data_IF_617935965584
#
_entry.id   IF_617935965584
#
_cell.length_a   1.000
_cell.length_b   1.000
_cell.length_c   1.000
_cell.angle_alpha   90.00
_cell.angle_beta   90.00
_cell.angle_gamma   90.00
#
_symmetry.space_group_name_H-M   'P 1'
#
loop_
_entity.id
_entity.type
_entity.pdbx_description
1 polymer ?
#
# COMPACT_ATOMS: atom_id res chain seq x y z
N UNK A 1 -8.03 21.10 11.64
CA UNK A 1 -6.41 20.16 12.04
C UNK A 1 -6.31 19.31 10.69
N UNK A 2 -5.65 20.00 9.83
CA UNK A 2 -5.64 19.07 8.05
C UNK A 2 -5.01 17.85 8.54
N UNK A 3 -5.52 16.66 8.75
CA UNK A 3 -5.22 15.75 8.35
C UNK A 3 -5.80 14.56 7.28
N UNK A 4 -4.72 14.01 6.11
CA UNK A 4 -5.27 12.94 5.54
C UNK A 4 -4.74 12.35 5.40
N UNK A 5 -5.42 11.12 4.61
CA UNK A 5 -5.06 9.69 4.50
C UNK A 5 -5.31 9.23 3.58
N UNK A 6 -3.85 8.65 2.86
CA UNK A 6 -3.68 8.53 1.35
C UNK A 6 -3.61 7.07 1.13
N UNK A 7 -4.39 6.37 0.52
CA UNK A 7 -4.55 4.92 0.30
C UNK A 7 -4.53 4.72 -1.09
N UNK A 8 -4.60 3.19 -1.40
CA UNK A 8 -4.78 2.65 -3.09
C UNK A 8 -6.14 2.15 -2.57
N UNK A 9 -6.96 2.63 -3.48
CA UNK A 9 -8.55 2.67 -4.10
C UNK A 9 -8.91 1.37 -4.78
N UNK A 10 -7.38 0.32 -4.81
CA UNK A 10 -8.10 -0.51 -5.87
C UNK A 10 -7.07 -2.17 -5.27
N UNK A 11 -6.50 -2.86 -6.31
CA UNK A 11 -5.67 -3.86 -5.39
C UNK A 11 -3.84 -3.40 -5.10
N UNK A 12 -4.03 -2.44 -5.12
CA UNK A 12 -2.23 -1.91 -4.67
C UNK A 12 -1.64 -1.68 -6.30
N UNK A 13 -0.53 -1.01 -6.15
CA UNK A 13 0.39 -0.73 -7.52
C UNK A 13 -0.22 0.58 -8.62
N UNK A 14 -1.81 1.21 -7.65
CA UNK A 14 -1.72 2.18 -7.93
C UNK A 14 -1.22 3.58 -8.25
N UNK A 15 -0.06 3.75 -8.48
CA UNK A 15 1.02 4.63 -8.24
C UNK A 15 1.19 5.72 -6.85
N UNK A 16 1.42 5.15 -5.85
CA UNK A 16 0.83 5.68 -4.59
C UNK A 16 2.08 6.60 -4.34
N UNK A 17 3.17 6.14 -4.03
CA UNK A 17 4.96 7.04 -4.70
C UNK A 17 4.65 8.09 -5.03
N UNK A 18 4.11 8.19 -6.07
CA UNK A 18 4.13 9.47 -6.81
C UNK A 18 3.60 10.25 -6.21
N UNK A 19 2.38 10.28 -5.92
CA UNK A 19 1.60 11.29 -5.33
C UNK A 19 1.54 11.16 -3.84
N UNK A 20 2.20 10.42 -3.19
CA UNK A 20 2.69 11.00 -1.62
C UNK A 20 3.69 11.67 -1.78
N UNK A 21 4.46 11.58 -2.77
CA UNK A 21 6.04 12.38 -3.21
C UNK A 21 5.29 14.15 -2.99
N UNK A 22 4.55 13.97 -4.43
CA UNK A 22 3.60 15.05 -4.60
C UNK A 22 3.19 15.86 -3.66
N UNK A 23 2.46 15.32 -2.57
CA UNK A 23 1.61 16.00 -1.67
C UNK A 23 2.60 16.27 -0.49
N UNK A 24 3.15 15.55 0.03
CA UNK A 24 4.02 15.29 1.51
C UNK A 24 4.85 16.77 1.75
N UNK A 25 5.28 17.69 0.38
CA UNK A 25 5.84 18.97 1.04
C UNK A 25 5.04 19.77 1.73
N UNK A 26 3.70 19.39 1.79
CA UNK A 26 2.57 20.31 2.64
C UNK A 26 2.27 19.92 3.98
N UNK A 27 3.12 18.99 4.22
CA UNK A 27 2.85 18.14 5.92
C UNK A 27 4.19 18.32 6.68
N UNK A 28 3.84 18.91 7.96
CA UNK A 28 4.76 18.44 8.81
C UNK A 28 5.08 16.56 9.21
N UNK A 29 4.59 16.03 9.29
CA UNK A 29 4.27 14.46 9.37
C UNK A 29 3.92 14.09 7.89
N UNK A 30 4.85 12.82 8.01
CA UNK A 30 4.24 11.93 7.27
C UNK A 30 4.56 10.20 7.92
N UNK A 31 3.09 10.01 8.43
CA UNK A 31 3.46 8.61 8.65
C UNK A 31 2.74 6.90 7.68
N UNK A 32 3.65 6.13 8.02
CA UNK A 32 3.20 4.97 8.00
C UNK A 32 2.09 4.33 8.96
N UNK A 33 1.42 3.83 8.81
CA UNK A 33 0.40 3.21 9.75
C UNK A 33 0.05 1.91 9.56
N UNK A 34 0.18 0.89 8.38
CA UNK A 34 0.35 -0.41 8.68
C UNK A 34 1.42 -1.16 7.31
N UNK A 35 1.10 -2.24 7.42
CA UNK A 35 1.78 -3.10 6.18
C UNK A 35 3.58 -3.28 6.81
N UNK A 36 4.55 -3.29 6.18
CA UNK A 36 6.09 -3.68 6.77
C UNK A 36 6.58 -3.12 5.48
N UNK A 37 8.04 -3.74 4.92
CA UNK A 37 8.71 -3.97 3.71
C UNK A 37 8.26 -4.83 2.77
N UNK A 38 6.86 -5.02 2.79
CA UNK A 38 6.17 -5.99 1.58
C UNK A 38 5.55 -4.55 0.46
N UNK A 39 5.95 -2.98 1.30
CA UNK A 39 5.27 -2.02 0.60
C UNK A 39 6.70 -2.28 -0.63
N UNK A 40 6.61 -1.46 -1.78
CA UNK A 40 7.57 -1.20 -2.70
C UNK A 40 7.27 0.60 -3.47
N UNK A 41 7.55 1.36 -2.54
CA UNK A 41 7.04 3.33 -3.23
C UNK A 41 8.24 3.77 -3.60
N UNK A 42 8.31 3.46 -5.09
CA UNK A 42 9.20 4.54 -5.96
C UNK A 42 8.96 6.11 -5.78
N UNK A 43 10.16 6.80 -5.09
CA UNK A 43 9.75 8.36 -5.16
C UNK A 43 11.43 8.79 -5.92
N UNK A 44 11.08 9.49 -6.44
CA UNK A 44 11.99 10.62 -7.67
C UNK A 44 12.13 11.98 -7.02
N UNK A 45 13.18 12.58 -6.44
CA UNK A 45 13.77 13.96 -5.99
C UNK A 45 15.02 14.05 -6.63
N UNK A 46 14.58 15.22 -7.55
CA UNK A 46 15.53 15.38 -8.26
C UNK A 46 15.66 14.47 -9.67
N UNK A 47 17.14 13.54 -9.87
CA UNK A 47 17.55 12.48 -10.89
C UNK A 47 17.97 11.67 -9.93
N UNK A 48 17.47 11.92 -8.28
CA UNK A 48 16.99 10.50 -7.54
C UNK A 48 16.24 9.70 -8.00
N UNK A 49 16.28 8.51 -8.08
CA UNK A 49 15.15 7.51 -7.74
C UNK A 49 15.51 6.65 -6.95
N UNK A 50 14.50 6.72 -5.96
CA UNK A 50 14.71 5.75 -4.78
C UNK A 50 13.69 5.00 -4.72
N UNK A 51 13.54 3.15 -4.03
CA UNK A 51 12.85 2.35 -3.52
C UNK A 51 12.41 2.08 -2.33
N UNK A 52 11.32 2.97 -1.56
CA UNK A 52 11.38 2.79 -0.13
C UNK A 52 10.47 1.68 0.30
N UNK A 53 10.67 0.69 1.22
CA UNK A 53 10.19 -0.19 1.61
C UNK A 53 9.32 -0.21 3.08
N UNK A 54 9.93 0.33 3.79
CA UNK A 54 9.37 0.58 5.65
C UNK A 54 9.17 2.43 5.80
N UNK A 55 10.30 3.04 5.18
CA UNK A 55 10.71 4.63 5.65
C UNK A 55 9.57 5.37 4.82
N UNK A 56 8.73 6.46 5.70
CA UNK A 56 7.74 6.78 5.09
C UNK A 56 8.01 8.32 3.87
N UNK A 57 7.61 8.12 2.52
CA UNK A 57 8.02 8.70 1.34
C UNK A 57 8.67 10.39 1.74
N UNK A 58 8.17 11.18 2.96
CA UNK A 58 8.44 12.16 3.26
C UNK A 58 9.72 12.28 4.07
N UNK A 59 10.64 10.92 4.27
CA UNK A 59 12.05 11.29 4.19
C UNK A 59 12.86 12.35 3.55
N UNK A 60 12.76 12.95 2.56
CA UNK A 60 13.18 13.17 1.24
C UNK A 60 13.46 14.84 1.51
N UNK A 61 12.06 14.99 2.50
CA UNK A 61 12.25 16.73 3.02
C UNK A 61 13.00 16.63 4.17
N UNK A 62 13.88 17.73 4.69
CA UNK A 62 14.34 18.13 5.96
C UNK A 62 13.38 18.69 7.15
N UNK A 63 12.19 19.33 6.27
CA UNK A 63 11.04 19.93 7.51
C UNK A 63 10.20 18.45 7.92
N UNK A 64 9.76 17.21 7.10
CA UNK A 64 9.20 16.58 7.30
C UNK A 64 9.86 15.74 8.69
N UNK A 65 8.65 15.13 9.59
CA UNK A 65 8.84 14.07 10.26
C UNK A 65 8.50 12.96 9.71
N UNK A 66 9.26 11.70 9.22
CA UNK A 66 8.76 10.29 8.94
C UNK A 66 8.46 9.76 10.17
N UNK A 67 7.26 9.15 10.15
CA UNK A 67 6.99 8.47 11.32
C UNK A 67 6.83 6.70 10.88
N UNK A 68 7.31 5.61 11.15
CA UNK A 68 6.63 3.99 11.00
C UNK A 68 5.56 4.04 12.59
N UNK A 69 4.63 4.09 12.36
CA UNK A 69 3.05 4.00 13.27
C UNK A 69 3.82 2.80 13.62
N UNK A 70 2.70 1.82 15.11
CA UNK A 70 2.46 1.05 16.04
C UNK A 70 1.95 -0.29 14.92
N UNK A 71 1.03 0.69 14.01
CA UNK A 71 0.05 -0.85 12.91
C UNK A 71 1.03 -1.35 12.19
N UNK A 72 2.48 -0.99 11.88
CA UNK A 72 3.77 -1.56 11.12
C UNK A 72 4.30 -2.81 11.83
N UNK A 73 4.40 -3.81 10.90
CA UNK A 73 5.67 -4.59 11.21
C UNK A 73 6.95 -4.34 10.79
N UNK A 74 7.86 -4.05 11.30
CA UNK A 74 9.40 -3.89 10.80
C UNK A 74 10.36 -4.52 11.28
N UNK A 75 11.15 -5.33 9.94
CA UNK A 75 12.34 -5.86 9.76
C UNK A 75 13.57 -4.27 10.01
N UNK A 76 14.37 -5.09 11.15
CA UNK A 76 15.10 -4.31 11.48
C UNK A 76 16.31 -4.21 10.50
N UNK A 77 16.72 -5.18 9.81
CA UNK A 77 17.65 -5.26 8.95
C UNK A 77 17.21 -4.06 7.80
N UNK A 78 16.37 -4.51 7.02
CA UNK A 78 15.70 -3.95 5.65
C UNK A 78 15.70 -2.39 6.48
N UNK A 79 15.12 -2.19 7.67
CA UNK A 79 15.21 -0.76 8.08
C UNK A 79 16.40 -0.20 7.74
N UNK A 80 17.74 -0.62 8.66
CA UNK A 80 19.02 -0.71 8.81
C UNK A 80 19.89 -0.18 7.27
N UNK A 81 19.51 -1.09 6.80
CA UNK A 81 19.88 -1.03 5.62
C UNK A 81 19.09 0.38 4.51
N UNK A 82 17.51 0.70 4.70
CA UNK A 82 17.17 1.51 4.04
C UNK A 82 17.98 3.24 4.50
N UNK A 83 18.20 2.99 5.94
CA UNK A 83 18.23 3.99 6.19
C UNK A 83 19.93 4.50 5.57
N UNK A 84 20.84 3.46 5.58
CA UNK A 84 22.41 3.48 5.10
C UNK A 84 22.05 4.19 3.68
N UNK A 85 21.26 3.71 2.70
CA UNK A 85 20.94 3.85 1.70
C UNK A 85 20.85 4.90 1.31
N UNK A 86 19.42 5.57 2.23
CA UNK A 86 18.82 7.26 2.02
C UNK A 86 20.28 8.28 2.30
N UNK A 87 20.88 7.47 3.08
CA UNK A 87 22.48 8.77 4.41
C UNK A 87 23.31 8.61 3.18
N UNK A 88 23.69 7.75 2.75
CA UNK A 88 24.47 7.58 0.92
C UNK A 88 23.93 8.12 0.28
N UNK A 89 22.89 8.57 -0.52
CA UNK A 89 22.23 9.35 -0.97
C UNK A 89 22.16 11.01 -0.71
N UNK A 90 22.56 11.55 0.74
CA UNK A 90 22.31 12.64 1.44
C UNK A 90 20.90 12.89 1.69
N UNK A 91 20.11 12.29 2.17
CA UNK A 91 18.75 12.16 3.22
C UNK A 91 19.30 11.89 4.70
N UNK A 92 18.90 12.56 5.17
CA UNK A 92 19.28 12.45 6.64
C UNK A 92 17.99 12.19 7.30
N UNK A 93 18.44 10.57 8.51
CA UNK A 93 17.26 10.01 8.98
C UNK A 93 16.96 10.18 10.20
N UNK A 94 17.95 11.62 10.20
CA UNK A 94 17.85 12.16 11.88
C UNK A 94 16.57 12.58 12.64
N UNK A 95 15.39 12.89 11.79
CA UNK A 95 14.05 13.36 11.86
C UNK A 95 13.16 11.91 12.24
N UNK A 96 14.12 10.97 11.50
CA UNK A 96 12.52 9.54 11.59
C UNK A 96 12.72 9.01 13.06
N UNK A 97 10.92 8.59 12.85
CA UNK A 97 10.74 8.43 14.58
C UNK A 97 9.95 6.51 14.69
N UNK A 98 10.40 5.73 15.05
CA UNK A 98 9.94 4.42 15.33
C UNK A 98 8.74 4.47 16.18
N UNK A 99 7.55 3.91 16.20
CA UNK A 99 6.89 3.30 17.47
C UNK A 99 7.38 2.40 18.14
N UNK A 100 7.73 2.74 19.62
CA UNK A 100 7.94 1.67 20.42
C UNK A 100 6.89 0.63 20.31
N UNK A 101 5.69 0.70 19.95
CA UNK A 101 4.58 -0.42 20.18
C UNK A 101 4.63 -1.57 18.36
N UNK A 102 5.57 -0.54 17.78
CA UNK A 102 5.43 -1.14 16.56
C UNK A 102 6.08 -3.20 16.63
N UNK A 103 5.76 -3.76 15.90
CA UNK A 103 5.98 -5.09 16.05
C UNK A 103 7.63 -5.56 14.77
N UNK A 104 8.27 -6.45 15.39
CA UNK A 104 9.46 -6.68 14.80
C UNK A 104 8.98 -7.95 14.09
N UNK A 105 9.78 -8.04 12.68
CA UNK A 105 9.94 -9.29 11.74
C UNK A 105 10.98 -10.44 12.95
N UNK A 106 10.83 -11.51 13.13
CA UNK A 106 11.58 -11.79 13.30
C UNK A 106 12.00 -13.30 11.96
N UNK A 107 13.49 -13.71 12.43
CA UNK A 107 13.95 -14.71 10.98
C UNK A 107 12.74 -15.66 10.84
N UNK A 108 12.40 -16.52 12.17
CA UNK A 108 11.93 -17.68 11.97
C UNK A 108 10.37 -17.01 11.36
N UNK A 109 9.80 -15.65 11.40
CA UNK A 109 8.73 -15.50 10.41
C UNK A 109 8.76 -15.41 9.00
N UNK A 110 9.90 -15.34 8.38
CA UNK A 110 10.67 -15.25 6.85
C UNK A 110 10.68 -16.58 6.50
N UNK A 111 11.14 -17.50 6.89
CA UNK A 111 11.18 -18.71 7.42
C UNK A 111 9.85 -19.10 6.83
N UNK A 112 8.95 -19.14 8.39
CA UNK A 112 7.25 -19.93 7.92
C UNK A 112 7.16 -19.19 7.15
N UNK A 113 6.85 -18.04 6.09
CA UNK A 113 6.40 -17.23 5.58
C UNK A 113 7.07 -17.75 4.17
N UNK A 114 7.78 -18.49 3.68
CA UNK A 114 8.47 -18.87 2.86
C UNK A 114 8.08 -20.66 2.39
N UNK A 115 8.38 -20.95 3.73
CA UNK A 115 7.34 -22.68 4.06
C UNK A 115 6.12 -22.72 3.85
N UNK A 116 5.43 -22.29 4.57
CA UNK A 116 3.63 -22.25 4.25
C UNK A 116 3.33 -22.01 2.54
N UNK A 117 4.22 -20.82 2.10
CA UNK A 117 3.93 -21.15 0.95
C UNK A 117 4.21 -22.53 -0.17
N UNK A 118 5.06 -22.97 0.42
CA UNK A 118 5.75 -23.98 -0.62
C UNK A 118 4.84 -25.25 -0.09
N UNK A 119 3.97 -24.99 1.36
CA UNK A 119 3.15 -26.20 1.69
C UNK A 119 1.99 -26.11 1.35
N UNK A 120 1.27 -25.18 0.97
CA UNK A 120 0.11 -25.07 0.35
C UNK A 120 0.02 -25.14 -1.55
N UNK A 121 1.46 -25.05 -1.99
CA UNK A 121 1.48 -25.48 -3.25
C UNK A 121 0.71 -24.81 -4.20
N UNK A 122 -0.19 -25.81 -4.69
CA UNK A 122 -1.85 -25.20 -5.88
C UNK A 122 -2.29 -23.90 -4.88
N UNK A 123 -2.44 -24.12 -3.84
CA UNK A 123 -3.19 -23.07 -3.08
C UNK A 123 -2.35 -22.05 -2.53
N UNK A 124 -1.70 -21.71 -3.09
CA UNK A 124 -0.36 -20.11 -2.44
C UNK A 124 -1.31 -19.37 -2.96
N UNK A 125 -1.47 -18.43 -1.72
CA UNK A 125 -1.42 -17.02 -1.97
C UNK A 125 -0.78 -16.30 -2.44
N UNK A 126 0.74 -16.27 -2.61
CA UNK A 126 1.67 -15.72 -3.90
C UNK A 126 2.13 -13.90 -2.94
N UNK A 127 2.82 -14.82 -1.41
CA UNK A 127 3.01 -13.75 -0.18
C UNK A 127 4.25 -12.92 -0.93
N UNK A 128 4.95 -11.68 -0.37
CA UNK A 128 6.06 -11.59 -0.87
C UNK A 128 7.51 -12.36 0.20
N UNK A 129 7.50 -13.76 0.65
CA UNK A 129 8.10 -14.49 1.78
C UNK A 129 9.00 -13.13 2.42
N UNK A 130 8.22 -12.31 3.46
CA UNK A 130 8.96 -10.97 3.91
C UNK A 130 8.71 -11.60 5.32
N UNK A 131 7.76 -12.29 5.83
CA UNK A 131 7.53 -12.44 7.20
C UNK A 131 6.60 -11.83 7.65
N UNK A 132 5.82 -11.03 6.76
CA UNK A 132 4.22 -10.27 6.93
C UNK A 132 3.46 -10.78 7.75
N UNK A 133 2.65 -12.03 6.97
CA UNK A 133 1.52 -12.24 8.08
C UNK A 133 2.10 -13.44 9.13
N UNK A 134 2.75 -14.02 9.37
CA UNK A 134 3.73 -14.61 10.40
C UNK A 134 3.55 -13.71 11.38
N UNK A 135 3.61 -12.25 11.40
CA UNK A 135 4.44 -11.17 12.57
C UNK A 135 3.32 -10.42 12.57
N UNK A 136 2.35 -10.53 11.93
CA UNK A 136 0.93 -10.42 12.28
C UNK A 136 -0.21 -10.73 12.91
N UNK A 137 -0.03 -12.54 12.58
CA UNK A 137 -0.13 -13.72 13.31
C UNK A 137 0.20 -13.25 14.81
N UNK A 138 1.84 -13.32 15.12
CA UNK A 138 2.17 -13.26 16.22
C UNK A 138 1.41 -12.05 17.29
N UNK A 139 1.36 -10.93 16.50
CA UNK A 139 0.86 -9.74 17.02
C UNK A 139 -0.75 -9.70 17.64
N UNK A 140 -1.48 -10.86 16.81
CA UNK A 140 -3.18 -10.79 16.64
C UNK A 140 -3.33 -12.05 18.39
N UNK A 141 -1.93 -12.92 18.27
CA UNK A 141 -1.83 -14.36 18.98
C UNK A 141 -1.48 -13.40 20.19
N UNK A 142 -0.81 -12.12 20.43
CA UNK A 142 -0.14 -11.80 21.50
C UNK A 142 1.02 -12.60 21.88
N UNK A 143 1.56 -12.83 21.27
CA UNK A 143 3.47 -13.29 21.56
C UNK A 143 4.03 -12.75 20.29
N UNK A 144 4.02 -11.68 19.88
CA UNK A 144 4.67 -11.06 19.03
C UNK A 144 5.78 -9.82 20.09
N UNK A 145 6.85 -9.92 19.60
CA UNK A 145 8.13 -8.84 19.71
C UNK A 145 7.89 -7.78 19.32
N UNK A 146 8.19 -6.22 20.16
CA UNK A 146 8.08 -5.11 19.85
C UNK A 146 9.21 -4.57 19.91
N UNK A 147 9.12 -3.23 19.11
CA UNK A 147 10.38 -2.37 19.13
C UNK A 147 10.91 -1.76 20.33
N UNK A 148 10.27 -2.15 21.27
CA UNK A 148 10.60 -1.38 22.67
C UNK A 148 11.06 -2.91 23.30
N UNK A 149 11.08 -3.80 22.90
CA UNK A 149 11.40 -5.21 23.48
C UNK A 149 12.69 -5.22 23.43
N UNK A 150 13.26 -4.63 22.21
CA UNK A 150 14.77 -5.29 21.95
C UNK A 150 15.95 -3.79 22.56
N UNK A 151 15.07 -2.93 23.80
CA UNK A 151 15.98 -2.42 24.33
C UNK A 151 16.87 -3.10 25.85
N UNK A 152 15.93 -3.70 26.06
CA UNK A 152 16.67 -4.39 27.00
C UNK A 152 16.89 -6.05 26.69
N UNK A 153 18.24 -6.34 26.93
CA UNK A 153 18.28 -7.68 26.08
C UNK A 153 17.59 -8.62 27.17
N UNK A 154 17.23 -8.60 28.39
CA UNK A 154 16.98 -9.27 29.52
C UNK A 154 15.02 -9.51 28.84
N UNK A 155 14.58 -8.90 28.93
CA UNK A 155 13.38 -8.84 28.43
C UNK A 155 13.13 -9.24 27.00
N UNK A 156 13.81 -9.10 25.74
CA UNK A 156 14.16 -9.66 24.77
C UNK A 156 14.41 -11.57 24.20
N UNK A 157 15.55 -11.63 25.72
CA UNK A 157 15.63 -13.08 25.99
C UNK A 157 14.42 -13.80 25.93
N UNK A 158 13.65 -13.19 27.53
CA UNK A 158 12.62 -14.04 27.70
C UNK A 158 11.74 -13.83 27.13
N UNK A 159 11.33 -13.29 26.38
CA UNK A 159 10.06 -12.78 24.81
C UNK A 159 10.30 -14.30 24.09
N UNK A 160 11.69 -14.40 23.78
CA UNK A 160 11.96 -15.36 22.44
C UNK A 160 11.84 -16.36 23.12
N UNK A 161 11.98 -16.76 24.31
CA UNK A 161 12.44 -18.42 25.03
C UNK A 161 10.68 -18.52 24.85
N UNK A 162 9.69 -17.63 25.07
CA UNK A 162 8.26 -17.95 25.29
C UNK A 162 8.11 -18.37 23.42
N UNK A 163 8.32 -17.39 22.75
CA UNK A 163 8.02 -17.50 21.29
C UNK A 163 8.23 -18.98 20.49
N UNK A 164 9.92 -18.85 20.96
CA UNK A 164 10.58 -20.20 19.89
C UNK A 164 10.01 -21.56 20.69
N UNK A 165 9.44 -21.79 21.85
CA UNK A 165 8.70 -23.10 22.16
C UNK A 165 7.90 -23.54 21.06
N UNK A 166 6.91 -22.68 20.58
CA UNK A 166 6.29 -23.22 19.70
C UNK A 166 7.05 -22.89 18.28
N UNK A 167 7.24 -21.85 18.23
CA UNK A 167 8.14 -21.36 16.46
C UNK A 167 8.75 -22.84 16.27
N UNK A 168 9.74 -23.00 17.13
CA UNK A 168 10.85 -23.90 16.72
C UNK A 168 9.99 -25.45 16.64
N UNK A 169 8.74 -25.76 16.82
CA UNK A 169 8.16 -27.41 16.55
C UNK A 169 7.54 -26.84 15.48
N UNK A 170 6.98 -25.62 14.77
CA UNK A 170 6.80 -25.51 13.97
C UNK A 170 7.23 -25.59 12.79
N UNK A 171 8.64 -25.12 13.11
CA UNK A 171 9.77 -25.32 11.80
C UNK A 171 10.01 -26.61 11.53
N UNK A 172 10.54 -27.40 12.66
CA UNK A 172 10.81 -28.61 12.76
C UNK A 172 10.22 -29.77 12.65
N UNK A 173 8.89 -29.71 13.00
CA UNK A 173 7.97 -31.31 12.65
C UNK A 173 6.84 -31.00 11.75
N UNK A 174 6.65 -29.66 11.17
CA UNK A 174 5.52 -29.03 10.32
C UNK A 174 6.49 -29.16 8.87
N UNK A 175 7.67 -28.15 9.08
CA UNK A 175 8.15 -27.88 7.82
C UNK A 175 9.62 -28.34 7.53
N UNK A 176 9.81 -28.85 8.71
CA UNK A 176 11.41 -29.56 8.57
C UNK A 176 13.10 -29.08 8.24
N UNK A 177 12.55 -27.38 8.75
CA UNK A 177 13.39 -26.66 8.87
C UNK A 177 14.22 -26.62 10.53
N UNK A 178 15.08 -25.66 10.34
CA UNK A 178 16.08 -26.00 11.52
C UNK A 178 15.53 -24.83 12.66
N UNK A 179 15.81 -25.51 13.90
CA UNK A 179 15.19 -24.24 14.89
C UNK A 179 15.76 -23.41 15.34
N UNK A 180 15.63 -22.20 15.77
CA UNK A 180 16.32 -21.34 16.15
C UNK A 180 16.79 -21.30 17.72
N UNK A 181 18.15 -21.04 17.93
CA UNK A 181 18.00 -20.41 19.62
C UNK A 181 18.37 -18.99 19.85
N UNK A 182 17.95 -18.17 21.28
CA UNK A 182 17.43 -17.40 21.67
C UNK A 182 19.17 -16.46 21.40
N UNK A 183 19.78 -17.21 21.77
CA UNK A 183 21.21 -16.55 21.38
C UNK A 183 21.64 -16.21 20.00
N UNK A 184 21.61 -17.33 18.82
CA UNK A 184 21.37 -16.85 17.47
C UNK A 184 20.79 -15.61 17.21
N UNK A 185 19.65 -15.40 17.33
CA UNK A 185 18.60 -14.22 17.26
C UNK A 185 19.24 -13.31 18.34
N UNK A 186 19.33 -13.26 18.99
CA UNK A 186 19.92 -11.82 19.88
C UNK A 186 21.53 -11.28 19.32
N UNK A 187 22.53 -12.27 18.58
CA UNK A 187 23.46 -12.01 18.12
C UNK A 187 23.11 -11.14 16.24
N UNK A 188 21.98 -11.70 16.05
CA UNK A 188 21.32 -11.08 14.74
C UNK A 188 20.80 -9.76 15.02
N UNK A 189 20.15 -9.27 16.12
CA UNK A 189 19.47 -8.23 16.06
C UNK A 189 19.40 -7.59 17.55
N UNK A 190 20.09 -7.78 18.14
CA UNK A 190 20.67 -6.69 18.85
C UNK A 190 21.76 -5.85 18.53
N UNK A 191 22.41 -5.68 17.34
CA UNK A 191 23.26 -4.62 16.73
C UNK A 191 22.38 -3.31 16.06
N UNK A 192 21.24 -4.08 15.99
CA UNK A 192 20.31 -3.12 15.01
C UNK A 192 19.36 -2.45 16.17
N UNK A 193 19.16 -2.88 17.65
CA UNK A 193 18.54 -2.29 18.21
C UNK A 193 19.29 -1.05 18.56
N UNK A 194 20.82 -0.92 18.45
CA UNK A 194 21.67 0.02 19.11
C UNK A 194 21.29 1.25 17.85
N UNK A 195 21.16 0.87 16.76
CA UNK A 195 20.80 1.67 15.53
C UNK A 195 19.24 2.17 15.52
N UNK A 196 18.65 1.67 15.91
CA UNK A 196 16.71 2.07 15.81
C UNK A 196 16.68 2.79 17.45
N UNK A 197 18.09 2.39 18.37
CA UNK A 197 17.66 3.22 20.06
C UNK A 197 17.49 4.86 19.77
N UNK A 198 17.59 5.40 18.46
CA UNK A 198 17.71 6.88 18.83
C UNK A 198 16.59 7.64 18.38
N UNK A 199 16.06 6.98 17.26
CA UNK A 199 14.77 7.27 16.70
C UNK A 199 12.97 6.46 16.86
N UNK A 200 13.30 5.62 18.54
CA UNK A 200 11.99 5.13 19.03
C UNK A 200 11.49 6.70 19.73
N UNK A 201 9.80 6.32 19.91
CA UNK A 201 9.37 7.03 19.85
C UNK A 201 8.26 6.82 20.62
N UNK A 202 7.25 7.51 21.28
CA UNK A 202 5.65 7.23 22.25
C UNK A 202 5.20 7.89 21.02
N UNK A 203 4.68 7.03 19.46
CA UNK A 203 3.95 7.81 18.29
C UNK A 203 3.24 8.35 18.48
N UNK A 204 1.95 7.43 19.24
CA UNK A 204 0.56 7.99 19.74
C UNK A 204 0.43 9.33 20.36
N UNK A 205 1.31 9.57 21.37
CA UNK A 205 1.44 10.65 22.05
C UNK A 205 2.07 11.77 21.23
N UNK A 206 3.16 11.74 20.36
CA UNK A 206 3.53 12.38 19.64
C UNK A 206 2.71 13.10 18.50
N UNK A 207 2.03 12.36 17.87
CA UNK A 207 1.23 12.86 16.93
C UNK A 207 -0.36 13.31 17.43
N UNK A 208 -0.74 12.77 18.74
CA UNK A 208 -1.70 13.82 19.20
C UNK A 208 -0.99 15.06 19.74
N UNK A 209 0.05 15.30 20.08
CA UNK A 209 0.42 16.48 20.97
C UNK A 209 0.24 17.62 19.67
N UNK A 210 1.28 16.92 18.42
CA UNK A 210 1.37 17.80 17.45
C UNK A 210 -0.29 18.29 16.15
N UNK A 211 -0.64 17.33 16.29
CA UNK A 211 -2.26 17.95 15.73
C UNK A 211 -2.91 19.01 16.37
N UNK A 212 -3.05 19.00 17.96
CA UNK A 212 -3.51 19.72 19.03
C UNK A 212 -2.68 20.99 18.85
N UNK A 213 -1.52 20.99 18.09
CA UNK A 213 -0.40 22.40 18.00
C UNK A 213 -0.82 22.50 16.36
N UNK A 214 -1.71 21.91 15.70
CA UNK A 214 -2.10 22.58 14.26
C UNK A 214 -1.12 21.98 13.50
N UNK A 215 -0.37 21.19 13.35
CA UNK A 215 0.32 20.40 12.46
C UNK A 215 -0.14 19.27 11.36
N UNK A 216 0.25 19.78 10.01
CA UNK A 216 0.05 18.80 9.35
C UNK A 216 -0.04 17.41 9.05
N UNK A 217 -0.46 16.43 8.86
CA UNK A 217 -0.42 14.44 9.11
C UNK A 217 -0.70 14.29 7.89
N UNK A 218 0.18 13.60 7.17
CA UNK A 218 -0.58 12.62 6.02
C UNK A 218 0.07 11.45 6.31
N UNK A 219 -0.72 10.66 6.78
CA UNK A 219 -0.95 9.08 7.03
C UNK A 219 -0.91 8.67 5.44
N UNK A 220 0.52 7.20 4.79
CA UNK A 220 0.55 7.19 3.99
C UNK A 220 0.54 5.42 4.03
N UNK A 221 -0.68 5.37 3.63
CA UNK A 221 -0.76 3.77 3.25
C UNK A 221 -0.31 2.50 2.12
N UNK A 222 -0.14 1.79 2.57
CA UNK A 222 0.92 0.73 1.42
C UNK A 222 -0.70 -0.49 1.02
N UNK A 223 -0.49 -0.68 -0.06
CA UNK A 223 -1.30 -1.88 -0.53
C UNK A 223 -2.75 -1.17 -1.39
N UNK A 224 -3.49 -1.41 -1.18
CA UNK A 224 -4.52 -0.97 -1.43
C UNK A 224 -6.16 -1.93 -0.72
N UNK A 225 -7.27 -0.93 -1.04
CA UNK A 225 -8.78 -1.25 -0.32
C UNK A 225 -8.77 -2.71 -0.70
N UNK A 226 -8.45 -3.26 -1.85
CA UNK A 226 -8.78 -4.79 -1.89
C UNK A 226 -8.24 -5.73 -1.81
N UNK A 227 -6.83 -5.34 -0.87
CA UNK A 227 -5.79 -6.17 -0.56
C UNK A 227 -6.47 -6.29 1.25
N UNK A 228 -6.76 -5.24 1.74
CA UNK A 228 -7.18 -5.29 3.55
C UNK A 228 -7.46 -6.58 3.89
N UNK A 229 -7.16 -7.09 5.23
CA UNK A 229 -7.30 -8.20 5.60
C UNK A 229 -8.97 -8.54 5.73
N UNK A 230 -9.94 -7.52 6.22
CA UNK A 230 -11.15 -7.18 6.54
C UNK A 230 -11.82 -6.86 5.32
N UNK A 231 -11.63 -5.97 4.22
CA UNK A 231 -12.36 -5.79 3.64
C UNK A 231 -12.05 -6.00 1.78
N UNK A 232 -10.65 -6.66 1.80
CA UNK A 232 -10.31 -7.55 0.58
C UNK A 232 -10.84 -8.27 -0.31
N UNK A 233 -10.36 -8.75 -1.07
CA UNK A 233 -10.74 -10.30 -1.98
C UNK A 233 -10.18 -11.35 -0.90
N UNK A 234 -10.06 -11.45 0.21
CA UNK A 234 -9.91 -12.92 1.20
C UNK A 234 -10.09 -13.73 -0.08
N UNK A 235 -8.79 -15.35 0.32
CA UNK A 235 -7.60 -14.45 1.14
C UNK A 235 -6.42 -14.23 0.28
N UNK A 236 -6.71 -13.70 -0.90
CA UNK A 236 -6.42 -13.62 -1.79
C UNK A 236 -5.91 -11.95 -0.88
N UNK A 237 -5.10 -11.20 0.07
CA UNK A 237 -5.11 -10.10 0.56
C UNK A 237 -3.85 -10.32 1.47
N UNK A 238 -3.29 -8.47 1.67
CA UNK A 238 -2.09 -8.76 2.87
C UNK A 238 -2.50 -8.94 4.21
N UNK A 239 -2.10 -8.96 5.41
CA UNK A 239 -2.14 -9.14 6.27
C UNK A 239 -2.49 -8.01 7.54
N UNK A 240 -2.79 -7.08 6.81
CA UNK A 240 -2.65 -5.62 7.64
C UNK A 240 -4.20 -5.09 7.04
N UNK A 241 -4.34 -4.22 7.77
CA UNK A 241 -5.75 -2.98 7.48
C UNK A 241 -5.00 -1.72 6.49
N UNK A 242 -5.39 -1.81 5.38
CA UNK A 242 -4.95 -1.10 4.15
C UNK A 242 -5.98 -0.09 4.06
N UNK A 243 -7.36 0.07 4.87
CA UNK A 243 -8.93 1.32 4.75
C UNK A 243 -8.37 2.20 5.23
N UNK A 244 -8.86 3.55 5.28
CA UNK A 244 -8.54 4.21 5.92
C UNK A 244 -9.14 4.17 7.79
N UNK A 245 -9.97 2.92 8.31
CA UNK A 245 -9.92 2.74 9.46
C UNK A 245 -8.33 2.39 10.38
N UNK A 246 -7.78 1.81 9.33
CA UNK A 246 -6.33 1.52 9.79
C UNK A 246 -5.29 2.59 10.43
N UNK A 247 -5.57 3.67 10.08
CA UNK A 247 -4.98 4.81 10.36
C UNK A 247 -5.05 5.25 11.88
N UNK A 248 -6.03 5.49 12.01
CA UNK A 248 -6.00 5.50 13.50
C UNK A 248 -5.88 4.28 14.51
N UNK A 249 -6.18 3.22 13.87
CA UNK A 249 -5.51 2.20 14.33
C UNK A 249 -3.68 2.01 14.61
N UNK A 250 -3.45 1.91 13.67
CA UNK A 250 -2.09 1.84 13.53
C UNK A 250 -0.76 2.81 13.11
N UNK A 251 -1.70 4.58 14.28
CA UNK A 251 -0.77 5.31 14.30
C UNK A 251 -1.57 5.83 16.18
N UNK A 252 -2.00 5.52 16.33
CA UNK A 252 -3.06 5.54 17.70
C UNK A 252 -3.75 7.26 18.03
N UNK A 253 -3.94 7.74 16.48
CA UNK A 253 -5.14 9.19 16.79
C UNK A 253 -6.22 8.69 16.45
N UNK A 254 -7.04 9.63 16.68
CA UNK A 254 -8.36 9.78 16.73
C UNK A 254 -9.27 9.81 15.66
N UNK A 255 -10.33 8.60 15.74
CA UNK A 255 -10.99 8.57 14.33
C UNK A 255 -11.61 10.43 13.49
N UNK A 256 -11.77 10.89 14.65
CA UNK A 256 -12.00 12.13 14.47
C UNK A 256 -10.89 13.48 13.92
N UNK A 257 -9.73 13.00 13.90
CA UNK A 257 -8.89 13.66 13.69
C UNK A 257 -8.31 13.73 11.62
N UNK A 258 -8.90 12.35 11.66
CA UNK A 258 -9.08 12.20 9.93
C UNK A 258 -9.79 13.20 9.18
N UNK A 259 -9.30 14.17 8.76
CA UNK A 259 -10.44 15.52 7.89
C UNK A 259 -10.30 14.95 6.32
N UNK A 260 -9.78 14.54 5.53
CA UNK A 260 -9.65 14.10 4.20
C UNK A 260 -9.23 12.73 4.17
N UNK A 261 -9.66 11.82 3.09
CA UNK A 261 -9.09 10.44 2.25
C UNK A 261 -8.97 10.88 1.01
N UNK A 262 -7.84 10.45 0.58
CA UNK A 262 -7.38 10.49 -0.81
C UNK A 262 -7.35 8.66 -1.53
N UNK A 263 -8.30 8.46 -2.01
CA UNK A 263 -8.29 7.33 -2.46
C UNK A 263 -7.46 7.32 -3.67
N UNK A 264 -6.22 6.25 -4.53
CA UNK A 264 -5.59 6.63 -5.21
C UNK A 264 -6.04 5.80 -6.06
N UNK A 265 -6.06 5.48 -7.55
CA UNK A 265 -6.94 4.95 -8.57
C UNK A 265 -6.37 5.31 -9.72
N UNK A 266 -6.02 3.87 -10.54
CA UNK A 266 -5.03 3.86 -12.10
C UNK A 266 -6.89 4.23 -12.62
N UNK A 267 -6.10 4.69 -14.07
CA UNK A 267 -7.30 4.80 -15.00
C UNK A 267 -7.90 3.26 -15.57
N UNK A 268 -7.19 2.08 -15.12
CA UNK A 268 -7.46 1.18 -15.35
C UNK A 268 -6.80 0.49 -14.36
N UNK A 269 -6.78 -1.22 -13.98
CA UNK A 269 -6.87 -1.74 -13.30
C UNK A 269 -5.82 -2.48 -13.28
N UNK A 270 -5.25 -2.94 -12.11
CA UNK A 270 -3.61 -3.86 -12.15
C UNK A 270 -3.82 -4.78 -10.88
N UNK A 271 -3.35 -6.36 -11.22
CA UNK A 271 -3.20 -6.71 -9.88
C UNK A 271 -2.16 -7.45 -10.00
N UNK A 272 -1.80 -7.82 -9.14
CA UNK A 272 -0.30 -8.98 -8.90
C UNK A 272 -1.13 -10.20 -7.81
N UNK A 273 -0.63 -11.53 -8.28
CA UNK A 273 -0.72 -12.32 -7.74
C UNK A 273 -2.28 -12.99 -7.93
N UNK A 274 -2.52 -14.15 -7.62
CA UNK A 274 -3.39 -15.06 -7.53
C UNK A 274 -4.79 -14.41 -7.12
N UNK A 275 -6.30 -14.63 -7.15
CA UNK A 275 -7.24 -13.98 -6.92
C UNK A 275 -8.25 -13.25 -7.94
N UNK A 276 -9.74 -13.17 -7.31
CA UNK A 276 -10.85 -12.50 -8.48
C UNK A 276 -9.82 -11.65 -9.08
N UNK A 277 -10.36 -11.09 -10.31
CA UNK A 277 -10.24 -10.06 -10.96
C UNK A 277 -11.27 -9.97 -11.97
N UNK A 278 -12.28 -9.31 -11.96
CA UNK A 278 -13.43 -9.53 -12.74
C UNK A 278 -13.01 -8.78 -14.43
N UNK A 279 -12.61 -8.02 -14.47
CA UNK A 279 -12.55 -7.19 -15.27
C UNK A 279 -11.09 -7.17 -16.44
N UNK A 280 -10.26 -8.43 -15.60
CA UNK A 280 -9.28 -8.85 -16.43
C UNK A 280 -9.43 -9.44 -17.88
N UNK A 281 -8.23 -8.59 -18.74
CA UNK A 281 -8.02 -8.66 -19.84
C UNK A 281 -6.84 -9.78 -20.11
N UNK A 282 -7.12 -10.72 -21.16
CA UNK A 282 -6.13 -11.63 -21.51
C UNK A 282 -6.18 -12.00 -23.25
N UNK A 283 -6.48 -10.87 -23.64
CA UNK A 283 -6.65 -10.62 -25.19
C UNK A 283 -5.22 -9.17 -25.51
N UNK A 284 -5.13 -8.90 -26.66
CA UNK A 284 -4.16 -7.81 -27.12
C UNK A 284 -4.27 -6.56 -26.42
N UNK A 285 -5.48 -6.28 -26.05
CA UNK A 285 -5.72 -4.84 -25.08
C UNK A 285 -4.93 -4.42 -24.09
N UNK A 286 -5.06 -5.76 -23.34
CA UNK A 286 -4.47 -6.32 -21.87
C UNK A 286 -3.29 -6.10 -22.18
N UNK A 287 -1.98 -7.08 -23.08
CA UNK A 287 -1.13 -6.91 -23.65
C UNK A 287 -0.22 -5.47 -24.02
N UNK A 288 -1.44 -4.30 -24.91
CA UNK A 288 -0.93 -3.19 -24.73
C UNK A 288 -0.55 -2.16 -23.44
N UNK A 289 -2.10 -2.58 -22.61
CA UNK A 289 -2.10 -1.63 -21.17
C UNK A 289 -0.81 -2.27 -20.34
N UNK A 290 -0.48 -3.51 -20.71
CA UNK A 290 0.77 -3.76 -19.86
C UNK A 290 2.11 -3.56 -20.24
N UNK A 291 2.02 -3.34 -21.46
CA UNK A 291 3.55 -2.52 -22.22
C UNK A 291 3.88 -1.35 -21.99
N UNK A 292 2.47 -0.56 -22.49
CA UNK A 292 2.62 0.59 -22.40
C UNK A 292 2.62 1.53 -20.92
N UNK A 293 1.64 1.18 -20.07
CA UNK A 293 1.83 1.17 -18.71
C UNK A 293 3.13 0.76 -18.05
N UNK A 294 3.97 -0.40 -18.70
CA UNK A 294 5.59 -0.87 -17.43
C UNK A 294 4.96 -1.17 -16.43
N UNK A 295 3.94 -2.45 -17.00
CA UNK A 295 3.42 -2.98 -15.69
C UNK A 295 3.96 -3.84 -15.03
N UNK A 296 5.58 -3.87 -14.24
CA UNK A 296 5.93 -5.13 -13.77
C UNK A 296 6.44 -4.84 -12.83
N UNK A 297 5.84 -5.98 -11.53
CA UNK A 297 6.96 -5.72 -10.22
C UNK A 297 8.09 -4.82 -9.90
N UNK A 298 8.03 -3.48 -9.25
CA UNK A 298 9.87 -3.16 -8.89
C UNK A 298 10.54 -4.14 -8.48
N UNK A 299 9.85 -5.02 -7.71
CA UNK A 299 10.69 -5.90 -6.20
C UNK A 299 11.05 -7.11 -7.23
N UNK A 300 10.33 -7.38 -7.79
CA UNK A 300 9.83 -8.86 -8.35
C UNK A 300 9.80 -9.37 -9.56
N UNK A 301 9.76 -7.90 -10.53
CA UNK A 301 9.54 -8.43 -12.14
C UNK A 301 8.61 -8.78 -12.44
N UNK A 302 7.57 -9.35 -11.70
CA UNK A 302 5.95 -10.02 -12.18
C UNK A 302 5.24 -9.02 -12.76
N UNK A 303 4.77 -10.00 -14.29
CA UNK A 303 3.94 -8.79 -14.88
C UNK A 303 2.56 -8.87 -14.29
N UNK A 304 2.24 -7.95 -14.10
CA UNK A 304 0.97 -7.35 -13.41
C UNK A 304 -0.48 -7.79 -14.84
N UNK A 305 -1.10 -8.54 -13.93
CA UNK A 305 -2.06 -8.28 -14.89
C UNK A 305 -2.93 -7.34 -14.86
N UNK A 306 -3.68 -6.78 -15.94
CA UNK A 306 -4.70 -5.61 -16.56
C UNK A 306 -6.01 -5.77 -16.89
N UNK A 307 -6.66 -5.04 -16.86
CA UNK A 307 -8.01 -5.06 -16.55
C UNK A 307 -8.75 -3.72 -17.03
N UNK A 308 -9.93 -3.50 -17.18
CA UNK A 308 -10.34 -2.12 -17.62
C UNK A 308 -10.71 -1.52 -16.56
N UNK A 309 -10.98 -0.44 -16.12
CA UNK A 309 -11.41 0.19 -14.79
C UNK A 309 -13.09 -0.36 -14.04
N UNK A 310 -13.00 -0.63 -13.08
CA UNK A 310 -13.95 -1.53 -12.44
C UNK A 310 -14.58 -0.40 -10.82
N UNK A 311 -16.05 -0.05 -11.53
CA UNK A 311 -16.85 1.28 -10.98
C UNK A 311 -17.32 0.87 -9.61
N UNK A 312 -17.85 -0.95 -9.93
CA UNK A 312 -18.20 -1.74 -8.75
C UNK A 312 -17.18 -1.12 -7.66
N UNK A 313 -15.37 -1.74 -7.68
CA UNK A 313 -14.94 -2.09 -6.92
C UNK A 313 -14.55 -0.62 -6.21
N UNK A 314 -14.60 1.03 -7.16
CA UNK A 314 -14.06 1.74 -7.02
C UNK A 314 -15.04 2.17 -5.69
N UNK A 315 -16.44 2.09 -5.99
CA UNK A 315 -17.57 2.18 -5.15
C UNK A 315 -17.74 1.90 -4.11
N UNK A 316 -17.11 0.62 -3.86
CA UNK A 316 -16.86 0.03 -2.46
C UNK A 316 -16.15 0.40 -2.05
N UNK A 317 -14.54 0.77 -2.37
CA UNK A 317 -13.37 1.56 -2.08
C UNK A 317 -13.99 2.91 -1.38
N UNK A 318 -15.11 3.59 -2.12
CA UNK A 318 -15.27 5.06 -1.96
C UNK A 318 -16.00 4.57 -0.31
N UNK A 319 -16.95 4.03 -0.27
CA UNK A 319 -18.15 3.89 1.19
C UNK A 319 -16.77 3.32 2.27
N UNK A 320 -15.88 1.83 1.97
CA UNK A 320 -15.38 1.96 2.88
C UNK A 320 -14.40 2.46 3.72
N UNK A 321 -14.23 3.64 2.66
CA UNK A 321 -12.65 4.60 3.31
C UNK A 321 -13.63 5.74 3.45
N UNK A 322 -14.34 6.21 3.61
CA UNK A 322 -15.09 7.60 3.21
C UNK A 322 -14.52 8.54 1.85
N UNK A 323 -13.96 7.80 0.72
CA UNK A 323 -13.22 8.87 0.19
C UNK A 323 -13.98 10.48 0.33
N UNK A 324 -13.06 11.12 0.46
CA UNK A 324 -12.90 12.62 0.21
C UNK A 324 -13.02 13.08 -1.72
N UNK A 325 -11.67 12.50 -1.99
CA UNK A 325 -11.21 12.92 -2.97
C UNK A 325 -10.33 11.59 -3.86
N UNK A 326 -10.13 11.78 -5.30
CA UNK A 326 -9.20 10.58 -5.35
C UNK A 326 -8.43 11.08 -6.32
N UNK A 327 -7.10 10.42 -6.40
CA UNK A 327 -5.96 10.91 -6.91
C UNK A 327 -6.29 9.69 -8.44
N UNK A 328 -6.33 10.28 -10.08
CA UNK A 328 -6.01 9.44 -11.15
C UNK A 328 -4.89 9.20 -11.66
N UNK A 329 -4.16 8.17 -11.78
CA UNK A 329 -3.22 7.69 -12.49
C UNK A 329 -2.94 7.21 -13.38
N UNK A 330 -2.11 7.35 -14.41
CA UNK A 330 -1.56 6.21 -14.97
C UNK A 330 -2.67 6.64 -16.59
N UNK A 331 -3.19 7.70 -16.63
CA UNK A 331 -4.40 8.26 -18.02
C UNK A 331 -3.35 8.23 -19.21
N UNK A 332 -2.26 8.84 -18.93
CA UNK A 332 -1.54 8.43 -20.17
C UNK A 332 -1.52 7.15 -20.92
N UNK A 333 -1.60 6.22 -20.54
CA UNK A 333 -1.43 4.94 -20.70
C UNK A 333 -2.68 4.54 -21.49
N UNK A 334 -3.61 4.89 -21.28
CA UNK A 334 -5.08 5.11 -22.28
C UNK A 334 -5.05 5.85 -23.36
N UNK A 335 -4.00 6.56 -23.75
CA UNK A 335 -3.65 7.18 -25.40
C UNK A 335 -3.45 6.13 -26.29
N UNK A 336 -3.37 4.77 -25.82
CA UNK A 336 -3.25 3.83 -26.51
C UNK A 336 -4.14 3.27 -26.81
N UNK A 337 -5.44 3.26 -26.58
CA UNK A 337 -6.71 2.65 -26.86
C UNK A 337 -7.84 3.58 -27.53
N UNK A 338 -8.53 3.20 -28.83
CA UNK A 338 -9.73 4.11 -29.74
C UNK A 338 -10.82 3.92 -28.56
N UNK A 339 -11.61 2.86 -27.89
CA UNK A 339 -12.29 2.48 -26.71
C UNK A 339 -11.50 2.40 -25.73
N UNK A 340 -12.60 2.88 -24.70
CA UNK A 340 -12.09 2.39 -23.20
C UNK A 340 -13.43 1.86 -22.25
N UNK A 341 -13.46 0.73 -22.02
CA UNK A 341 -14.25 0.16 -21.13
C UNK A 341 -14.92 0.40 -19.32
N UNK A 342 -15.46 1.05 -19.22
CA UNK A 342 -15.74 0.70 -17.52
C UNK A 342 -16.71 -0.01 -16.75
N UNK A 343 -16.36 -1.02 -16.00
CA UNK A 343 -17.12 -2.03 -15.23
C UNK A 343 -18.18 -1.09 -14.39
N UNK A 344 -19.34 -1.05 -14.89
CA UNK A 344 -20.56 -0.62 -14.01
C UNK A 344 -21.43 -1.33 -13.03
N UNK A 345 -21.15 -3.15 -12.89
CA UNK A 345 -22.17 -3.37 -12.43
C UNK A 345 -21.30 -5.42 -12.55
N UNK A 346 -21.86 -6.53 -11.64
CA UNK A 346 -21.46 -7.53 -12.44
C UNK A 346 -22.65 -8.57 -12.86
N UNK A 347 -22.84 -9.45 -13.37
CA UNK A 347 -24.14 -10.46 -13.64
C UNK A 347 -23.06 -11.86 -13.00
N UNK A 348 -23.95 -12.40 -12.68
CA UNK A 348 -23.26 -13.85 -11.97
C UNK A 348 -24.69 -14.30 -11.33
N UNK A 349 -25.23 -16.04 -11.78
CA UNK A 349 -26.30 -16.80 -11.77
C UNK A 349 -27.03 -15.91 -11.55
N UNK A 350 -27.49 -15.48 -13.00
CA UNK A 350 -29.13 -14.56 -13.47
C UNK A 350 -28.93 -13.93 -13.02
N UNK A 351 -28.22 -12.93 -11.63
CA UNK A 351 -28.30 -11.81 -10.73
C UNK A 351 -27.57 -10.38 -11.48
N UNK A 352 -27.94 -9.65 -11.27
CA UNK A 352 -26.54 -8.18 -11.18
C UNK A 352 -26.73 -7.68 -9.77
N UNK A 353 -25.23 -7.69 -10.00
CA UNK A 353 -24.81 -6.78 -8.52
C UNK A 353 -24.28 -5.42 -9.21
N UNK A 354 -24.60 -4.21 -8.58
CA UNK A 354 -24.28 -3.07 -8.75
C UNK A 354 -23.29 -2.57 -7.87
N UNK A 355 -23.33 -3.22 -6.62
CA UNK A 355 -22.11 -3.31 -5.30
C UNK A 355 -20.99 -4.39 -5.43
N UNK A 356 -19.72 -4.27 -4.74
CA UNK A 356 -18.90 -5.12 -4.39
C UNK A 356 -19.69 -6.88 -4.04
N UNK A 357 -19.71 -7.79 -4.49
CA UNK A 357 -19.75 -8.74 -3.60
C UNK A 357 -18.64 -9.37 -3.04
N UNK A 358 -19.16 -9.47 -1.29
CA UNK A 358 -18.19 -10.39 -0.63
C UNK A 358 -17.95 -11.41 -0.41
N UNK A 359 -19.15 -12.03 -0.99
CA UNK A 359 -19.30 -13.51 -1.64
C UNK A 359 -18.41 -14.00 -2.31
N UNK A 360 -17.39 -15.01 -1.47
CA UNK A 360 -16.18 -15.86 -2.77
C UNK A 360 -16.53 -16.62 -4.04
N UNK A 361 -17.76 -17.14 -3.83
CA UNK A 361 -18.62 -17.80 -4.53
C UNK A 361 -19.08 -16.81 -5.75
N UNK A 362 -19.54 -15.69 -5.54
CA UNK A 362 -19.65 -14.97 -6.85
C UNK A 362 -18.30 -14.37 -7.66
N UNK A 363 -17.32 -14.10 -6.91
CA UNK A 363 -15.71 -13.05 -7.34
C UNK A 363 -15.39 -14.57 -8.03
N UNK A 364 -15.46 -15.47 -7.55
CA UNK A 364 -14.34 -16.23 -8.51
C UNK A 364 -14.38 -17.08 -9.85
N UNK A 365 -13.43 -17.11 -10.67
CA UNK A 365 -13.39 -16.75 -11.89
C UNK A 365 -13.66 -17.47 -12.72
N UNK A 366 -15.12 -18.23 -12.50
CA UNK A 366 -15.81 -18.61 -13.68
C UNK A 366 -17.30 -18.27 -13.37
N UNK A 367 -17.85 -16.90 -12.46
CA UNK A 367 -18.86 -17.32 -11.93
C UNK A 367 -19.40 -15.57 -12.51
N UNK A 368 -18.58 -15.19 -13.18
CA UNK A 368 -18.82 -13.39 -12.62
C UNK A 368 -18.34 -13.07 -14.38
N UNK A 369 -19.80 -12.25 -14.68
CA UNK A 369 -19.58 -11.11 -15.76
C UNK A 369 -19.51 -9.65 -15.90
N UNK A 370 -18.11 -9.25 -15.74
CA UNK A 370 -18.88 -7.85 -16.08
C UNK A 370 -19.30 -7.29 -17.05
N UNK A 371 -20.20 -6.32 -16.94
CA UNK A 371 -21.38 -5.35 -17.55
C UNK A 371 -20.41 -3.70 -17.52
N UNK A 372 -20.55 -3.80 -18.79
CA UNK A 372 -19.45 -2.76 -18.98
C UNK A 372 -20.12 -1.26 -20.26
N UNK A 373 -19.85 -0.38 -19.44
CA UNK A 373 -20.46 1.11 -20.25
C UNK A 373 -18.76 1.58 -21.66
N UNK A 374 -19.16 1.59 -22.78
CA UNK A 374 -17.91 1.85 -23.69
C UNK A 374 -17.92 2.98 -23.63
N UNK A 375 -16.58 4.19 -23.89
CA UNK A 375 -16.72 5.47 -24.17
C UNK A 375 -15.41 5.70 -25.08
N UNK A 376 -15.50 7.18 -26.08
CA UNK A 376 -14.75 6.94 -26.95
C UNK A 376 -12.97 7.31 -26.40
N UNK A 377 -12.30 6.53 -26.62
CA UNK A 377 -10.82 6.87 -26.24
C UNK A 377 -10.22 7.90 -26.53
N UNK A 378 -8.80 8.11 -26.32
CA UNK A 378 -7.95 9.38 -27.58
C UNK A 378 -7.12 8.69 -28.26
N UNK A 379 -6.98 7.38 -28.66
CA UNK A 379 -5.71 7.04 -29.30
C UNK A 379 -5.01 7.69 -29.89
N UNK A 380 -3.34 7.64 -30.02
CA UNK A 380 -2.19 8.81 -30.66
C UNK A 380 -2.48 9.65 -29.96
N UNK A 381 -3.13 10.53 -29.33
CA UNK A 381 -2.84 11.49 -28.44
C UNK A 381 -2.25 11.92 -27.04
N UNK A 382 -0.78 12.58 -27.36
CA UNK A 382 -0.18 12.31 -25.99
C UNK A 382 -0.35 13.62 -25.14
N UNK A 383 -0.89 13.33 -24.03
CA UNK A 383 -1.36 14.37 -23.20
C UNK A 383 -0.19 14.63 -21.81
N UNK A 384 0.92 14.16 -21.96
CA UNK A 384 2.04 14.34 -21.09
C UNK A 384 1.98 15.60 -20.47
N UNK A 385 1.71 16.61 -21.86
CA UNK A 385 2.29 17.92 -21.22
C UNK A 385 0.94 18.74 -20.98
N UNK A 386 -0.17 18.25 -20.86
CA UNK A 386 -1.23 18.92 -20.80
C UNK A 386 -0.85 19.49 -18.59
N UNK A 387 -1.01 20.35 -18.43
CA UNK A 387 -1.19 21.49 -17.20
C UNK A 387 -2.83 21.91 -16.80
N UNK A 388 -3.50 21.64 -17.23
CA UNK A 388 -4.91 21.97 -16.90
C UNK A 388 -6.05 21.15 -17.42
N UNK A 389 -7.25 20.70 -16.52
CA UNK A 389 -7.90 19.82 -17.04
C UNK A 389 -8.67 20.05 -18.38
N UNK A 390 -8.67 21.18 -18.70
CA UNK A 390 -8.95 21.96 -20.25
C UNK A 390 -7.98 21.58 -21.40
N UNK A 391 -7.00 21.28 -21.21
CA UNK A 391 -5.74 20.79 -22.11
C UNK A 391 -5.77 19.53 -22.78
N UNK A 392 -7.08 18.97 -21.40
CA UNK A 392 -6.86 17.03 -21.89
C UNK A 392 -7.58 17.44 -23.19
N UNK A 393 -7.33 15.89 -23.86
CA UNK A 393 -8.03 15.86 -25.14
C UNK A 393 -10.03 15.73 -24.38
N UNK A 394 -10.74 15.94 -25.10
CA UNK A 394 -12.50 16.13 -25.09
C UNK A 394 -13.11 14.82 -24.26
N UNK A 395 -12.11 13.57 -24.88
CA UNK A 395 -12.77 12.06 -24.72
C UNK A 395 -12.15 11.92 -23.61
N UNK A 396 -10.75 12.62 -22.84
CA UNK A 396 -10.07 12.67 -21.95
C UNK A 396 -11.06 13.13 -20.53
N UNK A 397 -11.42 14.19 -21.05
CA UNK A 397 -11.97 15.37 -20.26
C UNK A 397 -13.59 14.32 -19.85
N UNK A 398 -14.29 13.82 -20.69
CA UNK A 398 -15.37 12.79 -20.76
C UNK A 398 -14.95 11.65 -19.96
N UNK A 399 -14.07 10.87 -19.95
CA UNK A 399 -13.64 9.80 -19.18
C UNK A 399 -13.47 9.97 -17.45
N UNK A 400 -12.82 11.11 -17.29
CA UNK A 400 -12.53 11.93 -16.23
C UNK A 400 -14.33 12.28 -15.47
N UNK A 401 -14.63 12.96 -15.81
CA UNK A 401 -16.11 13.11 -15.36
C UNK A 401 -16.84 11.89 -15.10
N UNK A 402 -16.88 11.23 -15.99
CA UNK A 402 -17.96 9.75 -16.30
C UNK A 402 -16.83 8.60 -14.82
N UNK A 403 -16.08 8.84 -14.46
CA UNK A 403 -15.38 8.06 -13.38
C UNK A 403 -15.83 9.06 -11.99
N UNK A 404 -16.05 10.06 -12.14
CA UNK A 404 -16.70 11.10 -10.25
C UNK A 404 -17.83 10.57 -10.64
N UNK A 405 -19.03 10.77 -11.70
CA UNK A 405 -20.24 10.11 -11.47
C UNK A 405 -19.96 8.82 -10.99
N UNK A 406 -20.04 7.64 -11.49
CA UNK A 406 -19.86 6.31 -11.42
C UNK A 406 -19.19 6.13 -10.10
N UNK A 407 -17.90 6.90 -9.60
CA UNK A 407 -17.59 6.32 -8.62
C UNK A 407 -18.13 7.42 -7.27
N UNK A 408 -19.16 8.45 -7.71
CA UNK A 408 -19.47 9.54 -6.63
C UNK A 408 -18.14 10.13 -5.60
N UNK A 409 -16.84 10.10 -6.24
CA UNK A 409 -15.82 11.04 -5.86
C UNK A 409 -15.11 11.62 -6.45
N UNK A 410 -14.73 12.95 -6.34
CA UNK A 410 -13.97 14.07 -7.38
C UNK A 410 -12.65 13.69 -7.77
N UNK A 411 -12.09 13.68 -9.07
CA UNK A 411 -10.77 13.51 -9.32
C UNK A 411 -10.11 14.65 -8.98
N UNK A 412 -9.23 15.25 -7.82
CA UNK A 412 -9.02 15.99 -7.70
C UNK A 412 -7.00 16.18 -8.18
N UNK A 413 -7.09 14.87 -8.37
CA UNK A 413 -5.23 15.06 -8.59
C UNK A 413 -5.25 13.60 -9.86
N UNK A 414 -4.71 14.51 -11.36
CA UNK A 414 -4.92 13.60 -12.05
C UNK A 414 -3.33 13.56 -12.77
N UNK A 415 -2.69 12.40 -12.84
CA UNK A 415 -1.54 11.88 -13.30
C UNK A 415 -1.45 12.05 -15.17
N UNK A 416 -0.70 12.46 -15.72
CA UNK A 416 -1.21 12.76 -17.33
C UNK A 416 0.28 12.19 -17.93
N UNK A 417 1.23 11.27 -16.99
CA UNK A 417 2.46 11.09 -17.36
C UNK A 417 3.12 10.21 -16.08
N UNK A 418 4.76 10.20 -15.79
CA UNK A 418 5.26 9.26 -14.96
C UNK A 418 6.13 10.70 -14.09
N UNK A 419 6.39 11.65 -15.04
CA UNK A 419 6.88 12.45 -13.74
C UNK A 419 6.69 13.69 -13.12
N UNK A 420 6.71 13.98 -12.00
CA UNK A 420 6.29 14.67 -10.93
C UNK A 420 5.70 15.80 -11.66
N UNK A 421 5.91 16.44 -12.77
CA UNK A 421 5.16 17.80 -13.27
C UNK A 421 4.38 17.22 -14.29
N UNK A 422 3.98 16.01 -14.48
CA UNK A 422 2.95 15.60 -15.59
C UNK A 422 1.71 15.10 -14.18
N UNK A 423 1.10 16.08 -13.46
CA UNK A 423 0.33 15.73 -12.64
C UNK A 423 -0.53 17.32 -12.92
N UNK A 424 -2.06 17.06 -13.06
CA UNK A 424 -2.67 18.46 -12.32
C UNK A 424 -3.92 18.11 -11.78
N UNK A 425 -3.38 19.58 -10.66
CA UNK A 425 -4.61 19.58 -9.67
C UNK A 425 -5.50 19.98 -9.82
N UNK A 426 -6.78 19.41 -9.80
CA UNK A 426 -8.17 20.21 -10.03
C UNK A 426 -9.31 20.16 -9.14
N UNK A 427 -8.76 20.91 -8.29
CA UNK A 427 -9.24 20.86 -6.91
C UNK A 427 -8.84 20.30 -5.93
N UNK A 428 -7.65 19.80 -5.64
CA UNK A 428 -7.30 19.59 -4.65
C UNK A 428 -6.54 20.76 -3.53
N UNK A 429 -7.06 20.85 -2.56
CA UNK A 429 -6.41 21.65 -1.63
C UNK A 429 -6.02 20.90 -0.45
N UNK A 430 -4.54 20.90 0.20
CA UNK A 430 -3.88 20.04 0.59
C UNK A 430 -3.90 20.13 2.53
N UNK A 431 -5.11 21.89 2.79
CA UNK A 431 -5.35 22.36 3.61
C UNK A 431 -7.18 22.48 3.92
#
# INVERSE_FOLDING_TARGET
MPSTVLLGAQWGDEGKGKITDLISSDYDYVVRYQGGNNAGHTVIHGDTKLALHLIPSGVMYDHITPVIGNGCVVDPKVLTEEMQMLEGEGFSCENLRISCDAHVIMPYHIDLDGASERHLGKHEIGTTKRGIGPAYEDKAGRTGIRIQDLLDEKIFREKLEAALVIKNQVLTKIYGLEPYTVDQICEMYLPYAEVIRPHMAETAQLLNQELRAGKNILFEGAQGTLLDIDHGTYPFVTSSSCCAGGAPTGSGVGPKAINKVLGIAKAYITRVGSGPFPTELKDEVGERLCKVGGEYGVTTGRKRRCGWFDAVVSRYAADVNSLTDMALTKLDVLSCVDRIKVCVAYEADGKRYDYFPMQHSVLYPKHVTPIYEELPGWEGQDISDCKTFEDLPANAQRYIKYLEEVTGVPASIIAVGPERNQTIFHGWESR
#
